data_IF_160981416087
#
_entry.id   IF_160981416087
#
_cell.length_a   1.000
_cell.length_b   1.000
_cell.length_c   1.000
_cell.angle_alpha   90.00
_cell.angle_beta   90.00
_cell.angle_gamma   90.00
#
_symmetry.space_group_name_H-M   'P 1'
#
loop_
_entity.id
_entity.type
_entity.pdbx_description
1 polymer ?
#
# COMPACT_ATOMS: atom_id res chain seq x y z
N UNK A 1 -8.88 11.38 -2.14
CA UNK A 1 -8.21 10.65 -1.03
C UNK A 1 -7.38 9.78 -1.41
N UNK A 2 -5.88 9.97 -0.53
CA UNK A 2 -5.44 8.45 -0.66
C UNK A 2 -5.27 7.72 0.26
N UNK A 3 -5.20 6.43 0.08
CA UNK A 3 -4.90 5.45 1.23
C UNK A 3 -3.71 4.90 1.74
N UNK A 4 -2.94 4.54 2.95
CA UNK A 4 -1.98 4.14 2.96
C UNK A 4 -2.12 2.83 3.60
N UNK A 5 -1.60 1.45 3.11
CA UNK A 5 -1.51 0.18 3.56
C UNK A 5 -0.58 -0.30 3.63
N UNK A 6 0.42 -0.87 4.65
CA UNK A 6 1.77 -1.66 4.90
C UNK A 6 1.66 -3.11 4.81
N UNK A 7 2.26 -3.93 4.41
CA UNK A 7 2.50 -5.30 4.23
C UNK A 7 4.06 -5.35 4.32
N UNK A 8 3.65 -7.03 4.74
CA UNK A 8 5.12 -7.67 4.91
C UNK A 8 4.55 -9.42 4.96
N UNK A 9 5.04 -10.22 4.52
CA UNK A 9 4.72 -11.27 4.05
C UNK A 9 3.68 -12.18 4.09
N UNK A 10 2.66 -10.80 4.02
CA UNK A 10 1.30 -11.47 3.63
C UNK A 10 0.23 -10.75 2.06
N UNK A 11 0.53 -11.20 1.01
CA UNK A 11 0.13 -11.28 -0.06
C UNK A 11 -1.47 -11.68 -0.63
N UNK A 12 -1.82 -12.79 0.43
CA UNK A 12 -3.22 -12.96 0.44
C UNK A 12 -4.21 -12.20 0.83
N UNK A 13 -3.31 -12.11 2.49
CA UNK A 13 -4.16 -10.88 2.92
C UNK A 13 -4.13 -9.79 2.66
N UNK A 14 -3.46 -8.96 1.67
CA UNK A 14 -3.43 -8.21 1.24
C UNK A 14 -4.34 -8.20 0.01
N UNK A 15 -4.31 -9.33 -0.73
CA UNK A 15 -5.28 -9.16 -2.09
C UNK A 15 -6.63 -8.90 -1.32
N UNK A 16 -7.16 -9.88 -0.33
CA UNK A 16 -8.78 -9.78 0.33
C UNK A 16 -9.16 -8.07 0.76
N UNK A 17 -8.11 -7.72 1.92
CA UNK A 17 -8.22 -5.93 1.87
C UNK A 17 -7.65 -5.28 0.58
N UNK A 18 -7.35 -5.61 -0.47
CA UNK A 18 -7.62 -4.62 -1.80
C UNK A 18 -8.75 -5.07 -2.08
N UNK A 19 -9.49 -6.05 -2.29
CA UNK A 19 -10.69 -6.60 -2.89
C UNK A 19 -11.82 -5.37 -2.24
N UNK A 20 -11.73 -5.50 -0.75
CA UNK A 20 -12.76 -4.64 -0.07
C UNK A 20 -12.42 -2.98 -0.53
N UNK A 21 -11.08 -2.68 -0.26
CA UNK A 21 -11.06 -1.16 -0.78
C UNK A 21 -11.76 -0.63 -1.66
N UNK A 22 -11.57 -1.50 -2.73
CA UNK A 22 -11.87 -1.48 -4.76
C UNK A 22 -13.58 -1.18 -4.38
N UNK A 23 -14.28 -2.00 -3.30
CA UNK A 23 -15.55 -2.30 -3.22
C UNK A 23 -16.24 -0.98 -2.32
N UNK A 24 -15.80 -0.32 -1.90
CA UNK A 24 -16.05 1.10 -0.84
C UNK A 24 -16.88 1.81 -1.48
N UNK A 25 -17.99 2.24 -0.94
CA UNK A 25 -19.36 3.22 -1.69
C UNK A 25 -18.39 4.57 -1.91
N UNK A 26 -17.39 5.03 -1.44
CA UNK A 26 -16.33 6.03 -1.52
C UNK A 26 -15.32 5.69 -2.19
N UNK A 27 -15.18 6.10 -3.37
CA UNK A 27 -13.91 5.25 -4.06
C UNK A 27 -12.64 5.82 -3.61
N UNK A 28 -11.13 5.19 -3.86
CA UNK A 28 -10.03 5.69 -2.94
C UNK A 28 -9.84 6.29 -4.31
N UNK A 29 -9.00 7.70 -4.53
CA UNK A 29 -8.21 8.37 -5.73
C UNK A 29 -7.21 7.75 -5.74
N UNK A 30 -6.02 7.01 -5.00
CA UNK A 30 -5.28 6.34 -5.02
C UNK A 30 -4.39 5.72 -3.89
N UNK A 31 -3.95 4.10 -3.79
CA UNK A 31 -3.62 3.99 -2.66
C UNK A 31 -1.95 3.75 -3.26
N UNK A 32 -1.53 3.78 -1.46
CA UNK A 32 0.22 3.56 -1.48
C UNK A 32 0.21 2.14 -0.57
N UNK A 33 0.75 1.41 -1.49
CA UNK A 33 1.24 -0.29 -0.65
C UNK A 33 2.51 -0.19 0.05
N UNK A 34 2.66 0.28 1.21
CA UNK A 34 4.06 0.32 1.34
C UNK A 34 4.63 -1.39 2.19
N UNK A 35 5.82 -2.12 1.23
CA UNK A 35 6.15 -3.50 1.06
C UNK A 35 6.85 -3.44 2.02
N UNK A 36 7.33 -3.90 3.65
CA UNK A 36 8.07 -3.68 4.23
C UNK A 36 8.70 -4.89 4.71
N UNK A 37 10.04 -4.96 3.84
CA UNK A 37 10.98 -6.25 4.01
C UNK A 37 10.37 -7.09 2.78
N UNK A 38 10.50 -6.31 0.95
CA UNK A 38 9.83 -7.37 0.34
C UNK A 38 10.62 -8.30 -0.18
N UNK A 39 11.50 -9.54 0.58
CA UNK A 39 11.86 -10.63 0.33
C UNK A 39 10.80 -11.62 -0.46
N UNK A 40 9.50 -11.45 -0.06
CA UNK A 40 8.56 -11.81 -0.99
C UNK A 40 7.71 -10.71 -1.37
N UNK A 41 7.93 -10.04 -2.48
CA UNK A 41 6.97 -9.00 -3.17
C UNK A 41 5.77 -8.86 -3.47
N UNK A 42 4.72 -8.01 -2.80
CA UNK A 42 3.83 -7.80 -2.95
C UNK A 42 3.55 -7.25 -4.44
N UNK A 43 4.28 -6.83 -5.46
CA UNK A 43 4.13 -5.83 -5.77
C UNK A 43 2.85 -6.12 -7.19
N UNK A 44 2.91 -7.84 -7.47
CA UNK A 44 2.32 -8.61 -8.38
C UNK A 44 0.31 -7.74 -8.23
N UNK A 45 0.20 -8.36 -6.42
CA UNK A 45 -0.65 -7.99 -5.86
C UNK A 45 -1.46 -6.28 -6.00
N UNK A 46 -0.43 -5.51 -5.94
CA UNK A 46 -0.68 -4.27 -6.44
C UNK A 46 -1.18 -4.01 -7.55
N UNK A 47 -0.34 -4.50 -8.16
CA UNK A 47 -0.35 -3.96 -9.86
C UNK A 47 -1.84 -4.78 -10.49
N UNK A 48 -2.27 -5.71 -9.53
CA UNK A 48 -3.95 -6.08 -9.80
C UNK A 48 -4.72 -5.56 -9.39
N UNK A 49 -4.50 -4.91 -8.35
CA UNK A 49 -5.90 -4.28 -7.19
C UNK A 49 -7.14 -3.45 -7.51
N UNK A 50 -6.54 -2.94 -9.16
CA UNK A 50 -7.81 -2.24 -9.52
C UNK A 50 -7.78 -1.16 -9.32
N UNK A 51 -7.09 -0.66 -8.66
CA UNK A 51 -7.06 1.22 -8.12
C UNK A 51 -5.85 1.61 -8.29
N UNK A 52 -6.00 2.99 -8.84
CA UNK A 52 -4.81 3.68 -9.01
C UNK A 52 -3.42 4.06 -7.79
N UNK A 53 -2.77 2.88 -8.07
CA UNK A 53 -1.40 2.71 -7.11
C UNK A 53 -0.25 2.63 -7.13
N UNK A 54 0.92 3.21 -5.98
CA UNK A 54 1.97 3.46 -6.10
C UNK A 54 2.51 1.95 -4.96
N UNK A 55 3.29 1.06 -5.61
CA UNK A 55 4.12 0.01 -4.96
C UNK A 55 5.07 0.84 -4.04
N UNK A 56 5.77 0.73 -2.97
CA UNK A 56 6.70 1.82 -2.08
C UNK A 56 7.65 0.38 -1.45
N UNK A 57 8.29 -0.42 -2.31
CA UNK A 57 9.32 -1.27 -1.26
C UNK A 57 9.99 -0.29 -0.30
N UNK A 58 10.38 -1.08 1.12
CA UNK A 58 11.45 -0.80 2.24
C UNK A 58 11.91 -1.81 2.26
N UNK A 59 13.56 -1.92 1.72
CA UNK A 59 14.41 -2.76 1.90
C UNK A 59 14.83 -3.39 3.42
N UNK A 60 14.31 -2.41 4.51
CA UNK A 60 14.25 -3.07 5.62
C UNK A 60 12.97 -3.39 6.39
N UNK A 61 12.46 -4.04 7.42
CA UNK A 61 11.45 -4.09 8.18
C UNK A 61 11.58 -2.48 9.36
N UNK A 62 10.84 -1.69 8.58
CA UNK A 62 10.75 -1.00 9.25
C UNK A 62 9.98 -0.27 10.51
N UNK A 63 8.88 -1.93 11.09
CA UNK A 63 8.03 -2.00 11.90
C UNK A 63 6.75 -1.29 11.08
N UNK A 64 5.78 -1.50 11.76
CA UNK A 64 4.41 -1.40 10.99
C UNK A 64 4.50 0.56 11.27
N UNK A 65 4.67 1.39 12.34
CA UNK A 65 4.98 2.84 12.34
C UNK A 65 5.38 3.16 11.75
N UNK A 66 6.81 2.52 11.37
CA UNK A 66 8.38 3.21 10.12
C UNK A 66 7.51 3.08 9.08
N UNK A 67 6.64 1.99 8.41
CA UNK A 67 6.03 1.23 7.52
C UNK A 67 4.64 2.73 7.46
N UNK A 68 4.01 3.10 7.88
CA UNK A 68 2.65 3.88 8.02
C UNK A 68 3.68 5.58 7.63
N UNK A 69 4.70 5.82 8.62
CA UNK A 69 5.34 6.79 8.08
C UNK A 69 6.10 6.97 6.80
N UNK A 70 6.55 6.17 6.58
CA UNK A 70 6.82 6.10 5.06
C UNK A 70 6.01 6.38 3.73
N UNK A 71 4.93 5.57 4.45
CA UNK A 71 3.44 5.81 3.07
C UNK A 71 2.84 7.23 3.28
N UNK A 72 3.00 7.93 4.14
CA UNK A 72 2.14 9.20 4.28
C UNK A 72 3.28 10.26 4.30
N UNK A 73 4.87 9.86 3.97
CA UNK A 73 5.52 11.38 3.58
C UNK A 73 5.63 10.72 2.21
N UNK A 74 5.56 9.74 1.73
CA UNK A 74 5.57 9.27 0.01
C UNK A 74 3.65 10.29 -0.38
N UNK A 75 3.13 10.29 0.25
CA UNK A 75 1.63 10.63 -0.26
C UNK A 75 1.89 12.65 -0.01
N UNK A 76 2.36 12.90 0.76
CA UNK A 76 2.47 14.27 0.91
C UNK A 76 3.72 14.90 -0.04
N UNK A 77 4.48 13.99 -0.23
CA UNK A 77 5.48 14.10 -1.48
C UNK A 77 5.16 14.39 -2.56
N UNK A 78 3.69 13.43 -3.42
CA UNK A 78 2.91 13.48 -4.89
C UNK A 78 2.00 14.43 -4.25
N UNK A 79 2.29 15.12 -3.56
CA UNK A 79 1.22 16.57 -3.31
C UNK A 79 -0.23 16.09 -3.04
N UNK A 80 -0.50 14.85 -2.03
CA UNK A 80 -1.56 14.61 -1.46
C UNK A 80 -2.16 15.29 -0.35
N UNK A 81 -2.89 16.16 -0.49
CA UNK A 81 -3.31 17.47 0.75
C UNK A 81 -4.68 17.60 0.97
#
# INVERSE_FOLDING_TARGET
>A
MVAVVVTRHRSELLTEALAVLAEQSRAVDHLIVVDNGPDQPAQAVVEACGIPATWLPSWNNLGGAGGFALGMLHALAMGAG
#
